data_IF_343711230374
#
_entry.id   IF_343711230374
#
_cell.length_a   1.000
_cell.length_b   1.000
_cell.length_c   1.000
_cell.angle_alpha   90.00
_cell.angle_beta   90.00
_cell.angle_gamma   90.00
#
_symmetry.space_group_name_H-M   'P 1'
#
loop_
_entity.id
_entity.type
_entity.pdbx_description
1 polymer ?
#
# COMPACT_ATOMS: atom_id res chain seq x y z
N UNK A 1 0.99 -18.73 -5.56
CA UNK A 1 1.42 -17.15 -5.48
C UNK A 1 2.41 -16.91 -5.08
N UNK A 2 3.45 -16.02 -5.78
CA UNK A 2 4.70 -15.44 -5.72
C UNK A 2 4.73 -14.56 -4.70
N UNK A 3 5.83 -14.18 -4.00
CA UNK A 3 5.99 -13.32 -3.00
C UNK A 3 6.11 -12.00 -3.45
N UNK A 4 6.02 -11.51 -4.49
CA UNK A 4 5.31 -9.87 -4.70
C UNK A 4 3.64 -9.88 -4.95
N UNK A 5 3.21 -10.91 -5.26
CA UNK A 5 1.66 -11.08 -5.37
C UNK A 5 1.46 -11.09 -3.89
N UNK A 6 1.53 -11.89 -3.27
CA UNK A 6 1.57 -11.67 -1.30
C UNK A 6 1.54 -10.16 -0.96
N UNK A 7 2.93 -9.44 -1.41
CA UNK A 7 3.04 -7.97 -0.69
C UNK A 7 1.94 -7.32 -1.34
N UNK A 8 2.02 -7.12 -2.50
CA UNK A 8 0.55 -6.16 -3.35
C UNK A 8 -0.75 -6.54 -2.73
N UNK A 9 -1.24 -8.02 -2.36
CA UNK A 9 -2.68 -8.32 -1.62
C UNK A 9 -2.48 -7.42 0.06
N UNK A 10 -1.07 -7.87 0.65
CA UNK A 10 -0.68 -7.25 2.13
C UNK A 10 -0.55 -5.43 1.95
N UNK A 11 -0.20 -4.80 1.07
CA UNK A 11 -0.41 -3.31 1.07
C UNK A 11 -1.81 -3.00 0.82
N UNK A 12 -2.70 -3.42 -0.37
CA UNK A 12 -3.76 -2.77 -0.41
C UNK A 12 -4.68 -3.34 0.83
N UNK A 13 -4.02 -4.26 1.50
CA UNK A 13 -5.12 -4.68 2.98
C UNK A 13 -5.13 -3.24 3.80
N UNK A 14 -3.94 -3.20 4.02
CA UNK A 14 -3.43 -2.18 4.90
C UNK A 14 -4.03 -0.64 4.10
N UNK A 15 -3.90 -0.63 2.80
CA UNK A 15 -4.36 0.78 2.43
C UNK A 15 -6.06 0.96 2.79
N UNK A 16 -6.91 -0.31 2.35
CA UNK A 16 -8.05 -0.49 2.83
C UNK A 16 -8.41 0.15 4.07
N UNK A 17 -7.95 -0.66 5.08
CA UNK A 17 -7.68 -0.65 6.22
C UNK A 17 -7.40 1.04 6.95
N UNK A 18 -6.23 1.58 6.48
CA UNK A 18 -6.12 3.16 7.05
C UNK A 18 -7.12 3.94 6.36
N UNK A 19 -7.56 3.82 4.85
CA UNK A 19 -9.10 4.19 4.48
C UNK A 19 -9.91 4.45 5.45
N UNK A 20 -10.70 3.11 6.06
CA UNK A 20 -11.79 2.92 7.30
C UNK A 20 -11.25 4.17 8.42
N UNK A 21 -9.64 3.68 8.69
CA UNK A 21 -9.46 4.99 9.69
C UNK A 21 -9.79 5.83 9.57
N UNK A 22 -9.52 6.56 8.48
CA UNK A 22 -9.37 8.13 7.93
C UNK A 22 -10.66 8.66 7.99
N UNK A 23 -11.95 7.65 7.30
CA UNK A 23 -13.21 8.02 7.50
C UNK A 23 -13.66 7.98 9.12
N UNK A 24 -13.28 7.72 9.64
CA UNK A 24 -13.98 7.58 11.11
C UNK A 24 -13.11 8.39 12.21
N UNK A 25 -11.85 8.71 11.44
CA UNK A 25 -10.89 10.05 12.47
C UNK A 25 -11.65 11.15 13.10
N UNK A 26 -11.01 11.47 14.45
CA UNK A 26 -11.68 12.24 14.97
C UNK A 26 -10.99 13.32 15.38
N UNK A 27 -10.18 13.47 14.66
CA UNK A 27 -8.60 14.49 15.27
C UNK A 27 -8.16 14.46 13.65
N UNK A 28 -7.99 15.71 13.63
CA UNK A 28 -6.84 16.05 12.51
C UNK A 28 -5.29 15.43 12.49
N UNK A 29 -4.72 15.14 13.75
CA UNK A 29 -3.65 14.84 14.14
C UNK A 29 -4.34 12.76 13.57
N UNK A 30 -4.61 12.45 13.67
CA UNK A 30 -5.06 11.04 13.10
C UNK A 30 -5.70 11.09 11.43
N UNK A 31 -6.11 11.86 11.47
CA UNK A 31 -6.08 12.31 10.01
C UNK A 31 -4.84 12.10 9.04
N UNK A 32 -3.95 13.17 9.77
CA UNK A 32 -2.61 13.33 8.83
C UNK A 32 -1.88 12.02 9.11
N UNK A 33 -2.00 11.52 10.04
CA UNK A 33 -1.10 10.06 10.47
C UNK A 33 -1.94 8.87 9.56
N UNK A 34 -2.88 8.93 9.36
CA UNK A 34 -4.03 7.87 8.78
C UNK A 34 -3.86 8.04 7.25
N UNK A 35 -3.41 9.42 6.72
CA UNK A 35 -3.15 9.97 4.95
C UNK A 35 -1.78 9.60 5.11
N UNK A 36 -1.30 10.28 5.55
CA UNK A 36 0.84 9.99 5.67
C UNK A 36 0.65 8.34 5.26
N UNK A 37 0.37 7.37 6.46
CA UNK A 37 0.26 5.88 5.94
C UNK A 37 -0.24 4.80 4.81
N UNK A 38 -1.30 5.84 4.15
CA UNK A 38 -1.61 5.37 3.26
C UNK A 38 -1.01 5.79 1.98
N UNK A 39 -0.43 6.94 1.94
CA UNK A 39 1.03 7.60 0.77
C UNK A 39 1.85 6.67 0.90
N UNK A 40 2.29 6.35 2.01
CA UNK A 40 3.47 5.63 1.99
C UNK A 40 3.54 3.79 1.10
N UNK A 41 1.90 3.49 1.30
CA UNK A 41 2.11 2.12 1.20
C UNK A 41 1.64 2.39 -0.28
N UNK A 42 0.68 3.03 -1.40
CA UNK A 42 0.33 3.19 -2.26
C UNK A 42 1.78 3.33 -2.97
N UNK A 43 3.26 4.06 -2.56
CA UNK A 43 4.64 3.91 -3.03
C UNK A 43 4.88 2.92 -3.01
N UNK A 44 5.29 1.79 -1.58
CA UNK A 44 5.25 0.47 -2.05
C UNK A 44 4.32 -0.28 -2.88
N UNK A 45 3.31 -0.03 -3.05
CA UNK A 45 2.09 -0.63 -3.82
C UNK A 45 2.60 -0.27 -5.37
N UNK A 46 3.20 0.88 -5.75
CA UNK A 46 3.55 0.92 -7.29
C UNK A 46 4.60 0.35 -7.57
N UNK A 47 5.56 0.73 -6.70
CA UNK A 47 6.87 -0.34 -6.61
C UNK A 47 6.73 -1.51 -6.73
N UNK A 48 5.94 -2.49 -6.16
CA UNK A 48 5.85 -3.80 -5.94
C UNK A 48 4.56 -4.18 -7.14
N UNK A 49 4.48 -3.33 -8.04
CA UNK A 49 3.60 -3.63 -9.43
C UNK A 49 4.43 -3.26 -10.53
N UNK A 50 5.63 -2.60 -10.45
CA UNK A 50 6.46 -1.98 -11.03
C UNK A 50 7.51 -3.50 -11.08
N UNK A 51 7.95 -4.13 -10.07
CA UNK A 51 8.78 -5.26 -9.60
C UNK A 51 7.90 -6.32 -10.70
N UNK A 52 6.67 -6.81 -10.29
CA UNK A 52 5.78 -7.71 -10.79
C UNK A 52 5.71 -7.69 -12.39
N UNK A 53 5.90 -6.46 -13.23
CA UNK A 53 5.55 -5.82 -14.55
C UNK A 53 6.64 -6.36 -14.84
N UNK A 54 7.81 -6.11 -14.54
CA UNK A 54 9.18 -6.38 -15.21
C UNK A 54 9.71 -7.74 -15.51
N UNK A 55 9.67 -8.01 -16.62
CA UNK A 55 10.00 -9.30 -17.01
C UNK A 55 11.16 -10.00 -16.98
N UNK A 56 10.93 -11.10 -16.24
CA UNK A 56 12.50 -11.85 -16.08
C UNK A 56 13.36 -11.86 -17.22
N UNK A 57 14.14 -10.40 -17.37
CA UNK A 57 15.50 -10.51 -17.83
C UNK A 57 16.37 -10.32 -16.85
N UNK A 58 17.59 -11.23 -16.84
CA UNK A 58 18.30 -11.82 -17.88
C UNK A 58 18.71 -13.59 -16.86
N UNK A 59 18.86 -14.46 -17.88
CA UNK A 59 19.11 -15.56 -18.14
C UNK A 59 20.31 -15.24 -18.61
#
# INVERSE_FOLDING_TARGET
MSTTQFLIRGSQKVISHYQFLLDTAESEQERETFANRIEEEKRNLERLLADLARPAQAA
#
